data_IF_506692771039
#
_entry.id   IF_506692771039
#
_cell.length_a   1.000
_cell.length_b   1.000
_cell.length_c   1.000
_cell.angle_alpha   90.00
_cell.angle_beta   90.00
_cell.angle_gamma   90.00
#
_symmetry.space_group_name_H-M   'P 1'
#
loop_
_entity.id
_entity.type
_entity.pdbx_description
1 polymer ?
#
# COMPACT_ATOMS: atom_id res chain seq x y z
N UNK A 1 -22.12 -28.68 45.73
CA UNK A 1 -20.99 -27.82 46.49
C UNK A 1 -19.76 -28.33 46.10
N UNK A 2 -19.47 -27.85 44.93
CA UNK A 2 -17.77 -28.43 44.57
C UNK A 2 -17.30 -26.99 43.82
N UNK A 3 -16.86 -26.63 44.74
CA UNK A 3 -16.32 -25.10 44.66
C UNK A 3 -14.91 -24.88 43.78
N UNK A 4 -14.99 -24.17 42.44
CA UNK A 4 -13.55 -24.17 41.82
C UNK A 4 -12.78 -23.27 42.10
N UNK A 5 -11.39 -24.29 42.98
CA UNK A 5 -10.25 -23.25 43.39
C UNK A 5 -9.92 -22.08 42.53
N UNK A 6 -9.32 -20.68 43.72
CA UNK A 6 -8.66 -19.62 42.72
C UNK A 6 -7.30 -20.38 41.98
N UNK A 7 -7.86 -19.38 40.91
CA UNK A 7 -5.91 -19.46 40.28
C UNK A 7 -5.22 -18.90 41.21
N UNK A 8 -3.78 -18.78 41.27
CA UNK A 8 -2.89 -18.17 41.46
C UNK A 8 -2.76 -16.71 40.87
N UNK A 9 -2.65 -15.45 41.44
CA UNK A 9 -2.42 -14.10 41.04
C UNK A 9 -0.73 -14.75 40.85
N UNK A 10 -0.40 -14.71 39.61
CA UNK A 10 1.11 -14.63 39.16
C UNK A 10 1.47 -13.14 38.42
N UNK A 11 1.42 -12.65 40.11
CA UNK A 11 1.59 -11.19 39.87
C UNK A 11 2.65 -10.18 38.73
N UNK A 12 3.24 -11.28 37.55
CA UNK A 12 3.25 -10.63 36.32
C UNK A 12 2.49 -9.15 35.82
N UNK A 13 2.21 -8.02 36.65
CA UNK A 13 1.71 -7.01 35.96
C UNK A 13 3.08 -6.87 34.89
N UNK A 14 2.88 -7.19 33.34
CA UNK A 14 3.11 -6.69 32.07
C UNK A 14 3.32 -5.60 32.43
N UNK A 15 4.04 -4.04 32.91
CA UNK A 15 4.06 -2.84 32.73
C UNK A 15 3.86 -2.39 31.40
N UNK A 16 2.76 -2.00 31.18
CA UNK A 16 2.63 -1.40 29.51
C UNK A 16 3.87 -0.37 29.43
N UNK A 17 4.30 -0.15 28.25
CA UNK A 17 4.95 1.14 27.95
C UNK A 17 4.71 2.23 28.71
N UNK A 18 6.15 2.57 29.38
CA UNK A 18 5.61 3.42 30.23
C UNK A 18 4.83 4.97 29.89
N UNK A 19 3.62 5.50 30.48
CA UNK A 19 2.92 7.01 30.44
C UNK A 19 3.54 8.06 29.92
N UNK A 20 3.84 8.26 28.70
CA UNK A 20 5.24 9.60 28.15
C UNK A 20 5.44 9.50 26.83
N UNK A 21 5.03 8.51 26.22
CA UNK A 21 5.78 8.58 24.75
C UNK A 21 4.69 8.51 24.15
N UNK A 22 3.49 8.83 24.00
CA UNK A 22 2.07 9.31 23.27
C UNK A 22 2.00 10.53 23.21
N UNK A 23 2.79 11.61 22.89
CA UNK A 23 2.47 13.22 23.18
C UNK A 23 1.26 13.50 21.58
N UNK A 24 0.64 13.99 22.12
CA UNK A 24 -0.63 14.65 20.83
C UNK A 24 0.46 14.91 19.64
N UNK A 25 0.07 15.21 18.93
CA UNK A 25 0.41 16.09 17.71
C UNK A 25 0.13 17.49 18.04
N UNK A 26 1.24 18.40 18.31
CA UNK A 26 0.88 19.93 19.35
C UNK A 26 1.13 20.49 18.07
N UNK A 27 -0.11 21.48 17.34
CA UNK A 27 -0.35 21.57 16.76
C UNK A 27 0.58 23.37 16.65
N UNK A 28 1.17 23.10 17.74
CA UNK A 28 2.42 24.56 18.27
C UNK A 28 3.77 24.63 17.22
N UNK A 29 3.93 23.09 17.37
CA UNK A 29 5.62 22.34 16.73
C UNK A 29 5.31 22.67 15.58
N UNK A 30 6.52 23.86 14.98
CA UNK A 30 6.99 24.40 14.04
C UNK A 30 8.44 23.21 13.32
N UNK A 31 9.12 23.22 14.27
CA UNK A 31 10.48 22.61 13.35
C UNK A 31 10.11 21.00 14.22
N UNK A 32 10.04 20.21 12.44
CA UNK A 32 10.44 18.93 12.66
C UNK A 32 11.92 18.00 11.77
N UNK A 33 12.32 17.43 12.51
CA UNK A 33 13.47 16.56 11.98
C UNK A 33 13.09 15.33 11.49
N UNK A 34 13.25 14.75 10.69
CA UNK A 34 12.70 13.09 10.15
C UNK A 34 14.25 12.66 9.85
N UNK A 35 14.37 11.27 10.35
CA UNK A 35 15.65 10.61 10.41
C UNK A 35 14.96 9.45 9.63
N UNK A 36 15.70 9.10 8.40
CA UNK A 36 15.75 8.14 7.10
C UNK A 36 14.59 8.67 6.24
N UNK A 37 14.64 10.25 6.06
CA UNK A 37 13.34 10.72 5.66
C UNK A 37 12.55 10.71 4.09
N UNK A 38 13.61 9.62 3.75
CA UNK A 38 13.55 9.00 1.79
C UNK A 38 12.81 7.60 1.94
N UNK A 39 12.57 7.02 3.00
CA UNK A 39 11.50 5.95 2.98
C UNK A 39 10.17 6.67 2.30
N UNK A 40 9.13 5.32 1.99
CA UNK A 40 8.07 5.68 1.48
C UNK A 40 7.10 6.24 2.40
N UNK A 41 6.99 6.19 3.59
CA UNK A 41 5.91 6.46 4.96
C UNK A 41 6.62 7.79 5.05
N UNK A 42 7.98 7.83 5.22
CA UNK A 42 8.30 9.06 5.76
C UNK A 42 8.48 10.13 4.92
N UNK A 43 8.76 9.99 3.74
CA UNK A 43 8.68 10.85 2.73
C UNK A 43 7.51 11.61 2.21
N UNK A 44 5.74 10.73 2.56
CA UNK A 44 4.84 11.27 2.86
C UNK A 44 4.66 11.84 3.82
N UNK A 45 5.51 12.04 4.92
CA UNK A 45 4.69 12.30 5.66
C UNK A 45 5.68 13.62 5.96
N UNK A 46 6.71 13.94 5.59
CA UNK A 46 7.53 14.96 5.19
C UNK A 46 7.15 15.45 3.97
N UNK A 47 6.56 15.12 3.17
CA UNK A 47 5.13 16.11 2.34
C UNK A 47 4.26 16.50 3.04
N UNK A 48 3.63 15.78 3.63
CA UNK A 48 2.69 16.30 4.57
C UNK A 48 2.71 17.84 5.52
N UNK A 49 4.04 17.36 6.08
CA UNK A 49 4.30 18.33 7.28
C UNK A 49 4.85 19.76 6.62
N UNK A 50 5.43 19.54 5.42
CA UNK A 50 5.78 20.67 4.28
C UNK A 50 4.59 21.48 3.71
N UNK A 51 3.35 20.94 3.43
CA UNK A 51 1.95 21.34 3.14
C UNK A 51 1.02 22.04 4.09
N UNK A 52 1.59 21.48 5.71
CA UNK A 52 1.21 21.74 6.39
C UNK A 52 1.73 23.60 7.10
N UNK A 53 2.84 24.01 5.97
CA UNK A 53 3.58 24.70 6.11
C UNK A 53 4.98 24.81 7.33
N UNK A 54 5.37 23.70 7.78
CA UNK A 54 6.02 23.28 8.70
C UNK A 54 7.29 23.51 8.44
N UNK A 55 8.25 23.62 9.46
CA UNK A 55 9.55 23.90 9.15
C UNK A 55 10.27 22.39 9.27
N UNK A 56 10.44 21.34 8.36
CA UNK A 56 11.02 20.21 7.74
C UNK A 56 12.16 20.41 8.05
N UNK A 57 12.99 19.38 8.64
CA UNK A 57 14.24 18.93 7.95
C UNK A 57 14.61 17.32 8.15
N UNK A 58 15.54 16.81 7.69
CA UNK A 58 15.77 15.45 7.90
C UNK A 58 17.42 14.85 7.37
N UNK A 59 17.29 13.42 7.47
CA UNK A 59 18.98 13.29 6.80
C UNK A 59 18.24 11.23 6.16
N UNK A 60 19.14 11.32 5.75
CA UNK A 60 19.00 10.11 5.08
C UNK A 60 20.07 9.77 4.17
N UNK A 61 20.57 8.58 4.31
CA UNK A 61 22.22 7.92 3.10
C UNK A 61 22.00 7.71 1.95
N UNK A 62 20.84 7.20 1.64
CA UNK A 62 20.41 6.83 0.03
C UNK A 62 20.29 8.42 -0.66
N UNK A 63 20.23 7.86 -2.14
CA UNK A 63 20.27 9.18 -2.95
C UNK A 63 19.09 8.59 -3.55
N UNK A 64 18.47 9.49 -4.55
CA UNK A 64 17.46 9.78 -5.30
C UNK A 64 16.64 10.63 -5.60
N UNK A 65 15.33 10.47 -6.48
CA UNK A 65 14.59 11.52 -6.89
C UNK A 65 13.39 11.78 -5.99
N UNK A 66 13.12 10.62 -4.54
CA UNK A 66 12.27 11.15 -3.71
C UNK A 66 12.93 12.67 -2.83
N UNK A 67 14.50 12.31 -2.55
CA UNK A 67 14.87 13.24 -1.32
C UNK A 67 14.98 14.73 -2.48
N UNK A 68 15.30 14.87 -3.68
CA UNK A 68 15.53 15.89 -3.82
C UNK A 68 13.90 16.19 -4.35
N UNK A 69 13.20 15.68 -4.61
CA UNK A 69 11.63 15.95 -3.95
C UNK A 69 11.56 16.91 -3.26
N UNK A 70 12.14 16.47 -2.09
CA UNK A 70 11.70 17.19 -0.74
C UNK A 70 12.34 18.49 -0.68
N UNK A 71 13.92 18.27 -1.06
CA UNK A 71 14.72 19.26 -1.13
C UNK A 71 13.95 20.26 -1.58
N UNK A 72 13.27 19.86 -3.03
CA UNK A 72 13.10 21.41 -3.96
C UNK A 72 11.39 21.71 -3.19
N UNK A 73 10.58 21.00 -2.67
CA UNK A 73 9.47 21.63 -1.36
C UNK A 73 10.18 21.73 -0.30
N UNK A 74 11.17 22.49 -0.14
CA UNK A 74 11.81 23.19 0.91
C UNK A 74 12.82 22.32 2.18
N UNK A 75 12.38 21.29 1.89
CA UNK A 75 13.11 20.52 3.42
C UNK A 75 14.74 20.63 2.75
N UNK A 76 15.17 20.72 4.55
CA UNK A 76 16.76 20.42 4.90
C UNK A 76 16.84 19.48 4.83
N UNK A 77 17.66 18.69 3.73
CA UNK A 77 18.06 17.07 4.09
C UNK A 77 19.42 16.69 3.85
N UNK A 78 20.15 16.43 5.06
CA UNK A 78 21.40 16.00 5.03
C UNK A 78 21.91 14.20 4.61
N UNK A 79 22.50 13.93 4.18
CA UNK A 79 23.56 12.79 3.36
C UNK A 79 23.89 12.16 4.60
N UNK A 80 24.23 12.24 5.71
CA UNK A 80 24.52 10.94 6.91
C UNK A 80 24.10 11.66 8.05
N UNK A 81 24.23 10.80 8.77
CA UNK A 81 23.84 10.78 10.55
C UNK A 81 24.48 11.33 11.37
N UNK A 82 23.76 12.38 11.46
CA UNK A 82 25.20 13.02 12.24
C UNK A 82 24.16 14.11 13.31
N UNK A 83 25.01 13.96 15.14
CA UNK A 83 23.79 14.62 16.04
C UNK A 83 23.71 16.27 15.99
N UNK A 84 24.28 16.88 14.72
CA UNK A 84 24.22 18.37 14.44
C UNK A 84 22.80 18.42 14.09
N UNK A 85 22.31 17.31 13.08
CA UNK A 85 21.51 17.52 12.19
C UNK A 85 19.78 17.63 13.23
N UNK A 86 19.70 17.42 14.07
CA UNK A 86 18.83 17.72 15.16
C UNK A 86 18.74 19.16 16.02
N UNK A 87 19.56 19.68 15.41
CA UNK A 87 20.11 21.29 16.14
C UNK A 87 18.64 22.11 16.36
N UNK A 88 18.36 22.36 16.98
CA UNK A 88 16.91 23.78 17.15
C UNK A 88 15.37 22.92 16.22
N UNK A 89 15.85 21.28 15.71
CA UNK A 89 14.44 20.39 16.02
C UNK A 89 13.70 20.89 17.72
N UNK A 90 12.35 20.84 17.39
CA UNK A 90 11.24 20.69 18.72
C UNK A 90 11.05 19.46 18.89
N UNK A 91 10.72 18.29 17.38
CA UNK A 91 10.55 17.06 17.30
C UNK A 91 11.16 15.86 16.73
N UNK A 92 11.50 14.43 16.66
CA UNK A 92 12.24 14.23 16.16
C UNK A 92 11.50 12.98 15.68
N UNK A 93 11.10 12.52 14.47
CA UNK A 93 10.36 11.16 14.16
C UNK A 93 11.11 10.34 12.87
N UNK A 94 11.22 9.21 13.14
CA UNK A 94 12.41 8.30 12.88
C UNK A 94 11.48 7.11 12.20
N UNK A 95 12.45 6.44 10.64
CA UNK A 95 11.85 5.39 10.03
C UNK A 95 11.90 4.18 11.36
N UNK A 96 11.46 2.76 11.40
CA UNK A 96 11.84 1.76 11.65
C UNK A 96 13.01 1.06 11.30
N UNK A 97 13.65 1.60 10.47
CA UNK A 97 15.04 1.06 9.93
C UNK A 97 16.04 1.92 10.96
N UNK A 98 15.91 2.91 11.48
CA UNK A 98 17.20 3.33 12.39
C UNK A 98 16.92 3.00 13.61
N UNK A 99 18.13 2.54 14.27
CA UNK A 99 18.31 2.22 15.42
C UNK A 99 18.26 2.75 16.82
N UNK A 100 18.30 2.36 18.21
CA UNK A 100 18.27 3.71 19.07
C UNK A 100 19.84 4.10 19.58
N UNK A 101 20.47 3.65 18.65
CA UNK A 101 22.15 4.68 18.79
C UNK A 101 22.24 5.05 18.14
N UNK A 102 21.01 5.00 17.03
CA UNK A 102 22.06 6.51 15.50
C UNK A 102 21.93 7.71 16.29
N UNK A 103 23.13 8.50 15.87
CA UNK A 103 23.75 9.77 16.30
C UNK A 103 23.08 10.94 16.63
N UNK A 104 21.49 10.93 15.70
CA UNK A 104 20.88 12.04 16.18
C UNK A 104 19.82 11.74 16.52
N UNK A 105 19.20 10.36 17.22
CA UNK A 105 18.69 9.88 17.88
C UNK A 105 18.90 10.00 19.64
N UNK A 106 20.29 9.63 19.72
CA UNK A 106 21.14 9.99 20.95
C UNK A 106 21.19 11.91 21.20
N UNK A 107 21.30 12.34 20.37
CA UNK A 107 21.22 13.73 20.12
C UNK A 107 20.38 14.46 20.69
N UNK A 108 19.21 14.08 20.39
CA UNK A 108 17.65 14.42 20.74
C UNK A 108 17.02 14.32 21.69
N UNK A 109 17.65 13.08 22.23
CA UNK A 109 17.33 12.74 23.71
C UNK A 109 18.59 13.36 24.93
N UNK A 110 19.57 13.75 24.17
CA UNK A 110 20.31 14.15 25.58
C UNK A 110 20.34 15.98 25.16
N UNK A 111 19.32 16.54 24.30
CA UNK A 111 18.76 17.56 23.84
C UNK A 111 17.26 18.11 24.75
N UNK A 112 16.60 16.65 25.18
CA UNK A 112 15.15 16.76 25.64
C UNK A 112 14.41 16.86 24.52
N UNK A 113 14.54 16.81 23.36
CA UNK A 113 13.69 16.53 22.05
C UNK A 113 13.16 15.61 22.07
N UNK A 114 11.87 15.08 22.36
CA UNK A 114 10.71 14.12 22.01
C UNK A 114 11.05 13.45 20.11
N UNK A 115 11.36 12.22 20.52
CA UNK A 115 12.36 11.08 19.81
C UNK A 115 11.14 10.19 19.43
N UNK A 116 10.34 9.75 17.92
CA UNK A 116 9.11 9.41 17.70
C UNK A 116 9.51 8.08 16.66
N UNK A 117 8.89 6.89 16.95
CA UNK A 117 8.92 6.34 15.54
C UNK A 117 7.82 6.67 14.24
N UNK A 118 7.66 6.51 13.19
CA UNK A 118 6.58 6.76 12.32
C UNK A 118 4.90 6.90 12.85
N UNK A 119 4.87 5.56 13.09
CA UNK A 119 3.66 5.13 13.51
C UNK A 119 2.99 5.52 14.71
N UNK A 120 3.69 6.38 16.06
CA UNK A 120 3.37 7.07 16.78
C UNK A 120 3.39 8.30 16.39
N UNK A 121 4.18 9.24 15.98
CA UNK A 121 3.85 10.57 14.79
C UNK A 121 1.99 10.64 14.28
N UNK A 122 1.95 9.64 13.31
CA UNK A 122 0.90 8.80 12.59
C UNK A 122 -0.15 9.09 13.53
N UNK A 123 0.03 7.98 14.30
CA UNK A 123 -1.08 7.46 15.43
C UNK A 123 -1.49 9.04 16.10
N UNK A 124 -0.81 9.77 16.57
CA UNK A 124 -0.78 11.39 17.27
C UNK A 124 -1.42 12.71 15.78
N UNK A 125 -1.53 12.38 14.66
CA UNK A 125 -1.87 13.02 13.93
C UNK A 125 -3.63 12.34 13.57
N UNK A 126 -4.20 10.97 13.46
CA UNK A 126 -5.41 10.70 13.72
C UNK A 126 -6.50 10.58 15.24
N UNK A 127 -5.51 10.75 16.27
CA UNK A 127 -6.11 11.08 17.25
C UNK A 127 -6.94 12.62 17.60
N UNK A 128 -8.09 12.39 18.35
CA UNK A 128 -9.34 13.21 18.31
C UNK A 128 -9.80 13.74 17.12
N UNK A 129 -9.51 13.06 16.00
CA UNK A 129 -10.27 13.49 14.68
C UNK A 129 -10.95 12.61 14.00
N UNK A 130 -12.13 12.57 12.91
CA UNK A 130 -12.69 11.88 12.51
C UNK A 130 -11.62 11.23 11.35
N UNK A 131 -11.48 9.86 11.60
CA UNK A 131 -10.23 9.23 11.05
C UNK A 131 -10.74 7.62 10.24
N UNK A 132 -10.64 7.99 8.99
CA UNK A 132 -11.05 7.08 8.09
C UNK A 132 -9.74 6.14 8.28
N UNK A 133 -9.53 4.51 8.34
CA UNK A 133 -7.90 3.77 8.32
C UNK A 133 -8.52 3.16 7.40
N UNK A 134 -7.26 3.06 6.31
CA UNK A 134 -7.55 1.60 5.21
C UNK A 134 -6.53 0.92 5.46
N UNK A 135 -7.10 -0.49 6.39
CA UNK A 135 -6.03 -1.67 6.29
C UNK A 135 -6.06 -2.44 5.16
N UNK A 136 -5.58 -3.85 5.37
CA UNK A 136 -5.58 -4.85 4.26
C UNK A 136 -4.34 -5.62 3.59
N UNK A 137 -4.34 -6.37 2.98
CA UNK A 137 -2.69 -7.50 2.55
C UNK A 137 -2.67 -6.46 1.08
N UNK A 138 -3.73 -6.81 0.45
CA UNK A 138 -4.01 -5.94 -0.95
C UNK A 138 -4.37 -4.68 -0.72
N UNK A 139 -4.40 -3.65 -2.59
CA UNK A 139 -5.03 -2.75 -2.51
C UNK A 139 -5.34 -1.73 -1.29
N UNK A 140 -4.65 -1.52 -0.48
CA UNK A 140 -4.80 -0.42 0.48
C UNK A 140 -4.35 1.39 0.04
N UNK A 141 -3.46 0.94 -0.97
CA UNK A 141 -2.65 1.87 -1.02
C UNK A 141 -3.94 2.80 -2.28
N UNK A 142 -4.48 1.86 -3.42
CA UNK A 142 -5.33 2.75 -4.54
C UNK A 142 -6.51 2.88 -3.60
N UNK A 143 -7.11 2.19 -2.68
CA UNK A 143 -8.08 2.43 -1.70
C UNK A 143 -8.14 3.54 -1.21
N UNK A 144 -7.09 3.86 -0.16
CA UNK A 144 -6.77 5.13 0.38
C UNK A 144 -6.89 6.59 -0.76
N UNK A 145 -5.81 6.24 -1.38
CA UNK A 145 -5.85 7.37 -2.50
C UNK A 145 -7.79 8.04 -3.24
N UNK A 146 -8.16 6.88 -3.24
CA UNK A 146 -9.54 6.64 -3.66
C UNK A 146 -9.97 7.32 -3.24
N UNK A 147 -10.20 7.05 -1.99
CA UNK A 147 -11.01 7.76 -0.28
C UNK A 147 -10.91 9.00 -0.60
N UNK A 148 -9.54 9.23 -0.91
CA UNK A 148 -8.48 11.00 -0.05
C UNK A 148 -9.41 11.61 -1.15
N UNK A 149 -9.50 11.03 -2.53
CA UNK A 149 -9.81 11.96 -4.10
C UNK A 149 -11.38 12.05 -3.66
N UNK A 150 -12.39 11.18 -3.47
CA UNK A 150 -13.50 11.35 -2.81
C UNK A 150 -14.19 12.25 -2.42
N UNK A 151 -13.50 12.16 -1.13
CA UNK A 151 -13.96 13.47 0.15
C UNK A 151 -13.09 14.90 -0.41
N UNK A 152 -11.70 14.79 -1.12
CA UNK A 152 -11.64 16.08 -1.69
C UNK A 152 -12.33 16.68 -2.47
N UNK A 153 -12.84 16.21 -3.67
CA UNK A 153 -13.68 16.33 -4.41
C UNK A 153 -15.11 16.72 -4.00
N UNK A 154 -15.56 16.11 -3.09
CA UNK A 154 -17.08 16.50 -2.45
C UNK A 154 -16.69 17.71 -1.44
N UNK A 155 -15.09 18.52 -1.06
CA UNK A 155 -15.17 19.59 -0.79
C UNK A 155 -14.98 19.48 0.98
N UNK A 156 -14.73 18.16 1.35
CA UNK A 156 -14.88 18.12 2.81
C UNK A 156 -13.40 18.26 3.23
N UNK A 157 -12.21 18.76 2.21
CA UNK A 157 -11.04 18.89 2.52
C UNK A 157 -9.88 18.08 3.27
N UNK A 158 -9.54 16.83 2.84
CA UNK A 158 -9.25 15.74 3.85
C UNK A 158 -8.02 15.73 3.89
N UNK A 159 -7.02 15.14 5.16
CA UNK A 159 -5.50 15.19 5.40
C UNK A 159 -6.13 13.70 4.80
N UNK A 160 -4.55 13.66 4.00
CA UNK A 160 -4.77 11.93 3.78
C UNK A 160 -3.14 11.85 3.83
N UNK A 161 -2.79 10.75 4.12
CA UNK A 161 -1.37 10.23 4.18
C UNK A 161 -1.50 8.30 2.88
N UNK A 162 -0.92 8.60 1.98
CA UNK A 162 -0.94 7.52 0.88
C UNK A 162 0.19 6.29 1.08
N UNK A 163 0.18 5.32 0.62
CA UNK A 163 1.48 4.47 0.34
C UNK A 163 2.37 5.26 -0.89
N UNK A 164 1.53 5.37 -1.52
CA UNK A 164 2.32 6.28 -3.14
C UNK A 164 1.77 6.96 -3.31
N UNK A 165 2.56 8.00 -4.45
CA UNK A 165 1.69 9.20 -5.13
C UNK A 165 0.66 8.64 -5.93
N UNK A 166 -0.17 9.49 -5.42
CA UNK A 166 -1.57 9.54 -6.21
C UNK A 166 -1.26 10.45 -7.97
N UNK A 167 -1.18 10.06 -8.81
CA UNK A 167 -1.60 10.57 -9.93
C UNK A 167 -2.37 12.18 -9.88
N UNK A 168 -3.44 12.09 -9.59
CA UNK A 168 -4.67 13.26 -9.75
C UNK A 168 -4.23 14.17 -8.45
N UNK A 169 -3.47 13.67 -7.49
CA UNK A 169 -2.62 14.65 -6.89
C UNK A 169 -1.57 14.98 -6.99
N UNK A 170 -0.83 14.70 -8.03
CA UNK A 170 1.01 14.58 -7.93
C UNK A 170 1.16 14.47 -6.17
N UNK A 171 1.08 13.86 -5.58
CA UNK A 171 1.33 13.48 -3.95
C UNK A 171 0.99 12.23 -3.69
N UNK A 172 1.58 11.88 -2.66
CA UNK A 172 1.42 10.65 -1.65
C UNK A 172 0.88 11.39 -0.59
N UNK A 173 0.16 13.05 -0.19
CA UNK A 173 -0.19 13.14 1.25
C UNK A 173 -0.99 14.87 0.18
N UNK A 174 -2.23 14.67 1.79
CA UNK A 174 -2.95 16.08 1.50
C UNK A 174 -2.92 16.59 2.64
N UNK A 175 -3.02 18.20 2.92
CA UNK A 175 -2.82 18.79 3.90
C UNK A 175 -4.34 19.82 3.73
N UNK A 176 -5.52 18.51 4.66
CA UNK A 176 -6.59 19.27 4.55
C UNK A 176 -6.95 19.30 6.22
N UNK A 177 -8.09 20.57 6.59
CA UNK A 177 -8.87 20.64 7.84
C UNK A 177 -9.71 19.76 8.33
N UNK A 178 -10.14 18.63 7.62
CA UNK A 178 -11.26 18.25 7.60
C UNK A 178 -11.17 16.37 8.26
N UNK A 179 -11.65 15.37 7.59
CA UNK A 179 -11.16 13.98 7.67
C UNK A 179 -10.12 13.46 7.09
N UNK A 180 -9.28 12.68 8.21
CA UNK A 180 -8.01 11.99 8.06
C UNK A 180 -8.16 10.59 7.29
N UNK A 181 -7.47 10.81 6.12
CA UNK A 181 -7.34 9.69 5.57
C UNK A 181 -6.22 8.87 5.48
N UNK A 182 -6.53 7.82 6.29
CA UNK A 182 -4.60 7.22 6.26
C UNK A 182 -4.66 5.78 5.78
N UNK A 183 -3.29 5.02 4.87
CA UNK A 183 -2.81 3.24 4.97
C UNK A 183 -2.78 3.06 6.11
N UNK A 184 -3.27 2.11 6.53
CA UNK A 184 -3.22 1.30 7.62
C UNK A 184 -2.50 0.23 7.38
N UNK A 185 -0.71 0.09 7.77
CA UNK A 185 0.03 -0.92 7.52
C UNK A 185 0.24 -1.68 8.79
N UNK A 186 0.04 -3.32 8.44
CA UNK A 186 -0.09 -4.37 9.33
C UNK A 186 1.63 -4.49 9.71
N UNK A 187 2.30 -4.50 8.46
CA UNK A 187 3.57 -4.93 8.76
C UNK A 187 4.44 -4.28 10.02
N UNK A 188 4.72 -4.74 10.95
CA UNK A 188 5.65 -4.12 12.59
C UNK A 188 4.45 -3.45 13.21
N UNK A 189 3.33 -4.53 12.90
CA UNK A 189 1.72 -3.73 14.23
C UNK A 189 1.36 -2.07 13.88
N UNK A 190 2.04 -1.51 13.13
CA UNK A 190 2.19 -0.34 12.85
C UNK A 190 0.34 0.48 13.31
N UNK A 191 -0.24 -0.03 12.64
CA UNK A 191 -1.71 0.67 12.72
C UNK A 191 -2.14 -0.08 13.99
N UNK A 192 -1.77 -0.37 14.90
CA UNK A 192 -2.32 -0.72 16.30
C UNK A 192 -1.65 0.45 16.77
N UNK A 193 -0.70 1.79 16.46
CA UNK A 193 -0.56 3.35 17.02
C UNK A 193 -1.87 4.40 16.57
N UNK A 194 -3.12 3.92 15.41
CA UNK A 194 -3.98 4.62 14.88
C UNK A 194 -5.37 4.47 15.93
N UNK A 195 -5.70 5.56 15.90
CA UNK A 195 -7.18 5.73 16.35
C UNK A 195 -8.20 6.06 15.59
N UNK A 196 -9.21 4.77 14.67
CA UNK A 196 -9.61 5.44 13.78
C UNK A 196 -11.10 5.72 14.58
N UNK A 197 -11.40 6.43 13.39
CA UNK A 197 -13.61 6.33 13.70
C UNK A 197 -14.43 5.24 12.54
N UNK A 198 -13.44 5.38 11.51
CA UNK A 198 -13.83 4.07 10.56
C UNK A 198 -12.89 3.64 10.35
N UNK A 199 -13.13 2.63 9.99
CA UNK A 199 -11.99 1.34 9.00
C UNK A 199 -12.61 0.46 7.98
N UNK A 200 -12.16 0.71 6.69
CA UNK A 200 -11.75 -0.11 5.56
C UNK A 200 -10.73 -1.36 5.42
N UNK A 201 -11.23 -2.16 5.54
CA UNK A 201 -10.36 -3.59 5.39
C UNK A 201 -10.29 -4.00 3.87
N UNK A 202 -9.67 -4.49 3.14
CA UNK A 202 -9.81 -4.47 2.07
C UNK A 202 -9.46 -6.06 1.98
N UNK A 203 -8.68 -7.02 2.09
CA UNK A 203 -8.18 -7.90 2.46
C UNK A 203 -7.30 -8.83 3.59
N UNK A 204 -7.29 -10.12 3.91
CA UNK A 204 -6.58 -10.66 5.20
C UNK A 204 -6.05 -12.00 5.01
N UNK A 205 -4.74 -11.81 3.91
CA UNK A 205 -3.90 -13.30 4.03
C UNK A 205 -2.70 -13.20 4.74
N UNK A 206 -2.27 -13.91 4.14
CA UNK A 206 -0.52 -14.58 4.52
C UNK A 206 0.30 -14.02 3.92
N UNK A 207 0.94 -12.57 4.43
CA UNK A 207 1.79 -12.02 4.04
C UNK A 207 2.83 -11.85 5.20
N UNK A 208 3.91 -11.71 4.36
CA UNK A 208 5.43 -10.79 5.84
C UNK A 208 5.49 -11.72 6.68
N UNK A 209 5.53 -13.08 6.45
CA UNK A 209 5.76 -14.43 6.88
C UNK A 209 6.92 -14.48 7.43
N UNK A 210 8.30 -13.39 7.13
CA UNK A 210 9.41 -12.82 8.05
C UNK A 210 9.44 -12.20 9.24
N UNK A 211 7.66 -11.16 9.01
CA UNK A 211 7.71 -10.77 10.55
C UNK A 211 6.71 -11.41 11.70
N UNK A 212 5.56 -11.99 10.64
CA UNK A 212 4.08 -12.82 11.33
C UNK A 212 4.56 -14.33 11.06
N UNK A 213 4.00 -15.07 12.46
CA UNK A 213 4.03 -16.39 12.33
C UNK A 213 3.37 -17.39 11.37
N UNK A 214 2.14 -16.68 11.30
CA UNK A 214 1.34 -17.58 10.25
C UNK A 214 0.06 -16.85 10.75
N UNK A 215 -1.06 -16.88 9.45
CA UNK A 215 -1.85 -16.16 8.90
C UNK A 215 -3.23 -15.90 10.55
N UNK A 216 -3.37 -16.70 11.37
CA UNK A 216 -3.76 -16.64 12.66
C UNK A 216 -3.55 -15.46 13.60
N UNK A 217 -2.20 -15.08 13.62
CA UNK A 217 -0.93 -14.27 13.89
C UNK A 217 -1.79 -13.06 13.36
N UNK A 218 -1.61 -12.98 12.08
CA UNK A 218 -2.22 -11.76 11.12
C UNK A 218 -3.78 -11.46 11.44
N UNK A 219 -4.57 -12.45 11.45
CA UNK A 219 -5.90 -12.07 11.42
C UNK A 219 -6.28 -11.60 12.95
N UNK A 220 -5.85 -12.18 13.78
CA UNK A 220 -6.00 -11.79 15.38
C UNK A 220 -5.25 -10.36 15.14
N UNK A 221 -4.25 -10.17 14.68
CA UNK A 221 -3.74 -8.59 14.87
C UNK A 221 -4.38 -7.54 14.05
N UNK A 222 -5.29 -7.87 12.76
CA UNK A 222 -6.61 -6.96 12.20
C UNK A 222 -7.54 -7.21 13.34
N UNK A 223 -7.70 -7.95 13.55
CA UNK A 223 -9.31 -8.33 14.80
C UNK A 223 -8.64 -7.11 15.88
N UNK A 224 -7.46 -7.03 16.37
CA UNK A 224 -7.21 -5.84 17.27
C UNK A 224 -7.13 -4.70 17.02
N UNK A 225 -6.87 -4.39 15.71
CA UNK A 225 -7.26 -3.29 14.88
C UNK A 225 -8.16 -2.65 14.74
N UNK A 226 -9.46 -4.05 14.70
CA UNK A 226 -11.05 -3.22 14.63
C UNK A 226 -11.39 -2.91 15.97
N UNK A 227 -11.13 -3.94 16.70
CA UNK A 227 -11.49 -3.56 18.08
C UNK A 227 -11.21 -1.99 18.95
N UNK A 228 -10.37 -1.31 18.35
CA UNK A 228 -10.13 0.11 18.50
C UNK A 228 -10.48 0.91 17.87
N UNK A 229 -11.74 0.68 17.03
CA UNK A 229 -13.38 1.11 16.61
C UNK A 229 -13.70 1.99 18.13
N UNK A 230 -14.57 3.27 17.89
CA UNK A 230 -15.28 3.15 19.31
C UNK A 230 -16.53 2.68 18.75
N UNK A 231 -17.55 2.18 19.50
CA UNK A 231 -18.82 1.86 19.40
C UNK A 231 -19.75 1.69 18.75
N UNK A 232 -19.71 3.04 18.03
CA UNK A 232 -20.67 3.41 16.74
C UNK A 232 -19.52 3.40 15.48
N UNK A 233 -18.43 3.54 15.56
CA UNK A 233 -17.50 3.22 14.64
C UNK A 233 -17.71 2.50 13.37
N UNK A 234 -17.78 2.94 11.84
CA UNK A 234 -18.34 1.73 11.03
C UNK A 234 -17.16 1.26 10.47
N UNK A 235 -17.26 -0.05 10.06
CA UNK A 235 -15.90 -0.98 9.75
C UNK A 235 -16.86 -1.40 8.30
N UNK A 236 -15.97 -1.38 7.48
CA UNK A 236 -16.41 -1.97 5.89
C UNK A 236 -15.38 -2.68 5.32
N UNK A 237 -16.06 -4.18 5.27
CA UNK A 237 -14.86 -5.40 4.93
C UNK A 237 -15.10 -6.28 3.76
N UNK A 238 -14.36 -6.40 2.75
CA UNK A 238 -14.60 -7.14 1.90
C UNK A 238 -15.40 -8.74 2.01
N UNK A 239 -16.26 -8.55 1.30
CA UNK A 239 -17.01 -9.80 1.56
C UNK A 239 -16.47 -11.51 0.84
N UNK A 240 -15.64 -10.84 -0.05
CA UNK A 240 -15.03 -11.67 -1.16
C UNK A 240 -13.87 -12.09 -0.96
N UNK A 241 -13.29 -11.67 -0.08
CA UNK A 241 -12.13 -12.08 1.04
C UNK A 241 -12.45 -12.57 2.59
N UNK A 242 -12.25 -13.54 2.66
CA UNK A 242 -12.09 -14.45 3.58
C UNK A 242 -11.92 -14.47 4.87
N UNK A 243 -10.30 -13.79 4.76
CA UNK A 243 -9.52 -13.06 5.98
C UNK A 243 -10.69 -11.99 6.54
N UNK A 244 -11.03 -10.97 5.24
CA UNK A 244 -11.43 -9.62 6.17
C UNK A 244 -13.14 -9.98 6.37
N UNK A 245 -13.78 -10.37 6.13
CA UNK A 245 -15.35 -11.53 6.18
C UNK A 245 -15.55 -12.23 7.35
N UNK A 246 -14.29 -12.63 8.38
CA UNK A 246 -14.00 -12.90 9.81
C UNK A 246 -14.33 -11.86 10.51
N UNK A 247 -13.80 -10.40 10.21
CA UNK A 247 -13.64 -9.60 11.09
C UNK A 247 -14.96 -8.97 11.47
N UNK A 248 -14.52 -8.99 12.89
CA UNK A 248 -16.09 -8.82 13.57
C UNK A 248 -16.01 -7.45 14.24
N UNK A 249 -17.06 -6.72 14.79
CA UNK A 249 -16.84 -5.26 15.85
C UNK A 249 -18.64 -5.03 15.86
N UNK A 250 -18.47 -4.66 17.24
CA UNK A 250 -19.71 -4.20 17.98
C UNK A 250 -20.54 -3.17 17.36
N UNK A 251 -19.52 -2.34 16.68
CA UNK A 251 -20.47 -1.40 15.54
C UNK A 251 -21.10 -1.48 14.44
N UNK A 252 -21.18 -0.79 13.92
CA UNK A 252 -22.25 -1.20 12.40
C UNK A 252 -20.95 -1.45 11.42
N UNK A 253 -21.23 -2.97 10.54
CA UNK A 253 -20.01 -3.37 10.25
C UNK A 253 -21.30 -3.30 8.50
N UNK A 254 -20.62 -3.24 7.32
CA UNK A 254 -21.11 -3.28 6.24
C UNK A 254 -20.11 -4.02 5.72
N UNK A 255 -20.17 -4.82 4.29
CA UNK A 255 -19.91 -5.65 3.27
C UNK A 255 -19.77 -5.01 1.81
N UNK A 256 -18.82 -4.97 0.93
CA UNK A 256 -18.58 -4.92 -0.41
C UNK A 256 -17.94 -6.13 -1.00
N UNK A 257 -18.48 -5.96 -2.18
CA UNK A 257 -17.44 -7.12 -2.92
C UNK A 257 -18.93 -7.73 -4.20
N UNK A 258 -18.14 -8.93 -5.08
CA UNK A 258 -18.61 -9.52 -6.16
C UNK A 258 -20.11 -10.71 -5.14
N UNK A 259 -19.54 -10.92 -4.07
CA UNK A 259 -20.56 -12.01 -2.90
C UNK A 259 -22.10 -11.77 -3.30
N UNK A 260 -22.66 -12.41 -3.78
CA UNK A 260 -24.21 -12.25 -3.44
C UNK A 260 -25.33 -11.38 -2.05
N UNK A 261 -24.49 -11.92 -0.90
CA UNK A 261 -24.71 -11.35 0.44
C UNK A 261 -23.81 -10.19 0.43
N UNK A 262 -23.21 -9.66 -0.29
CA UNK A 262 -22.91 -7.83 0.38
C UNK A 262 -23.40 -7.19 0.10
N UNK A 263 -23.68 -6.23 0.92
CA UNK A 263 -24.37 -5.19 1.16
C UNK A 263 -24.01 -3.96 0.20
N UNK A 264 -22.96 -3.68 -0.44
CA UNK A 264 -22.40 -2.75 -1.10
C UNK A 264 -21.91 -4.12 -2.68
N UNK A 265 -23.15 -4.85 -3.12
CA UNK A 265 -23.02 -5.91 -3.96
C UNK A 265 -22.49 -5.33 -5.80
N UNK A 266 -21.24 -5.41 -6.15
CA UNK A 266 -20.59 -5.20 -7.42
C UNK A 266 -21.24 -6.10 -8.45
N UNK A 267 -21.39 -5.37 -9.44
CA UNK A 267 -22.47 -6.55 -10.46
C UNK A 267 -22.12 -5.83 -12.21
N UNK A 268 -22.65 -6.86 -12.94
CA UNK A 268 -22.37 -6.41 -14.17
C UNK A 268 -20.90 -5.45 -14.93
N UNK A 269 -20.38 -6.33 -14.28
CA UNK A 269 -19.01 -5.94 -14.40
C UNK A 269 -18.21 -6.16 -16.28
N UNK A 270 -17.66 -5.00 -16.75
CA UNK A 270 -17.24 -5.09 -18.05
C UNK A 270 -16.22 -4.55 -18.15
N UNK A 271 -15.13 -4.95 -18.75
CA UNK A 271 -13.68 -3.89 -19.26
C UNK A 271 -14.33 -3.08 -20.21
N UNK A 272 -13.76 -1.94 -20.12
CA UNK A 272 -14.18 -0.62 -21.55
C UNK A 272 -13.25 -0.19 -22.00
N UNK A 273 -13.07 0.36 -22.92
CA UNK A 273 -11.80 0.86 -23.35
C UNK A 273 -11.15 2.46 -22.59
N UNK A 274 -9.95 2.41 -22.13
CA UNK A 274 -9.86 2.87 -20.99
C UNK A 274 -9.94 2.76 -19.69
N UNK A 275 -10.62 1.72 -19.51
CA UNK A 275 -11.28 1.13 -17.82
C UNK A 275 -12.26 -0.13 -17.66
N UNK A 276 -13.08 0.24 -16.48
CA UNK A 276 -13.96 -1.01 -16.05
C UNK A 276 -15.29 0.43 -16.13
N UNK A 277 -16.30 -0.58 -16.35
CA UNK A 277 -17.69 -0.05 -15.49
C UNK A 277 -18.51 -1.28 -15.46
N UNK A 278 -19.04 -0.87 -13.91
CA UNK A 278 -20.33 -2.04 -13.59
C UNK A 278 -21.14 -1.66 -12.64
N UNK A 279 -21.79 -1.85 -12.07
CA UNK A 279 -23.15 -1.53 -10.92
C UNK A 279 -22.68 -1.66 -9.70
N UNK A 280 -24.07 -1.21 -8.35
CA UNK A 280 -23.38 -1.39 -7.38
C UNK A 280 -24.65 -1.11 -7.28
N UNK A 281 -25.06 -2.56 -6.31
CA UNK A 281 -26.25 -2.23 -5.81
C UNK A 281 -26.38 -2.39 -4.28
N UNK A 282 -27.27 -1.40 -3.54
CA UNK A 282 -27.27 -1.20 -2.07
C UNK A 282 -28.37 -0.62 -1.73
N UNK A 283 -28.62 -1.19 -0.75
CA UNK A 283 -30.07 -0.86 0.72
C UNK A 283 -31.29 -1.06 -1.11
N UNK A 284 -31.40 -1.91 -1.95
CA UNK A 284 -32.22 -1.57 -3.25
C UNK A 284 -32.23 -0.47 -4.00
N UNK A 285 -31.09 -0.02 -3.98
CA UNK A 285 -30.45 1.02 -4.86
C UNK A 285 -29.69 0.32 -5.81
N UNK A 286 -29.65 1.20 -7.21
CA UNK A 286 -28.48 0.05 -7.68
C UNK A 286 -28.19 1.53 -8.79
N UNK A 287 -26.88 1.75 -8.71
CA UNK A 287 -25.92 2.73 -9.80
C UNK A 287 -24.67 2.19 -10.95
N UNK A 288 -24.72 3.24 -11.98
CA UNK A 288 -23.57 2.55 -12.56
C UNK A 288 -22.26 3.07 -12.09
N UNK A 289 -21.09 2.87 -12.33
CA UNK A 289 -19.81 3.14 -12.06
C UNK A 289 -18.95 3.16 -13.12
N UNK A 290 -18.67 3.74 -13.22
CA UNK A 290 -17.02 4.14 -14.49
C UNK A 290 -16.37 4.59 -13.95
N UNK A 291 -15.13 3.54 -14.23
CA UNK A 291 -13.66 4.12 -13.91
C UNK A 291 -12.24 4.14 -14.92
N UNK A 292 -11.58 4.48 -14.93
CA UNK A 292 -10.31 4.55 -15.31
C UNK A 292 -9.38 2.99 -15.38
N UNK A 293 -9.91 2.70 -13.76
CA UNK A 293 -9.13 1.79 -13.24
C UNK A 293 -9.52 0.27 -13.71
N UNK A 294 -8.37 -0.75 -13.88
CA UNK A 294 -8.52 -1.86 -14.57
C UNK A 294 -9.04 -2.86 -13.65
N UNK A 295 -9.46 -4.38 -14.22
CA UNK A 295 -9.76 -5.22 -13.80
C UNK A 295 -10.42 -5.11 -12.35
N UNK A 296 -11.22 -6.54 -12.28
CA UNK A 296 -12.32 -6.64 -11.03
C UNK A 296 -11.72 -6.54 -9.48
N UNK A 297 -10.14 -6.16 -9.56
CA UNK A 297 -9.92 -5.98 -7.87
C UNK A 297 -10.20 -4.58 -7.33
N UNK A 298 -10.12 -3.54 -8.53
CA UNK A 298 -10.17 -2.59 -8.86
C UNK A 298 -12.04 -2.28 -8.55
N UNK A 299 -12.84 -3.01 -9.11
CA UNK A 299 -14.12 -2.68 -8.88
C UNK A 299 -14.47 -3.14 -7.16
N UNK A 300 -13.78 -3.60 -6.75
CA UNK A 300 -13.77 -3.97 -4.75
C UNK A 300 -13.50 -2.65 -4.81
N UNK A 301 -12.04 -2.25 -4.81
CA UNK A 301 -11.46 -0.75 -3.96
C UNK A 301 -12.86 0.10 -4.07
N UNK A 302 -13.39 0.34 -5.60
CA UNK A 302 -14.22 1.44 -5.75
C UNK A 302 -15.16 0.86 -4.59
N UNK A 303 -16.09 0.03 -4.81
CA UNK A 303 -17.15 -0.33 -4.18
C UNK A 303 -16.81 0.15 -2.77
N UNK A 304 -16.09 -0.58 -2.08
CA UNK A 304 -15.55 -0.16 -0.91
C UNK A 304 -15.60 1.28 -0.44
N UNK A 305 -14.38 2.34 -1.48
CA UNK A 305 -14.40 3.61 -1.11
C UNK A 305 -15.70 4.42 -1.21
N UNK A 306 -16.54 3.83 -2.18
CA UNK A 306 -17.87 4.11 -1.98
C UNK A 306 -18.85 4.11 -0.61
N UNK A 307 -18.68 2.93 0.20
CA UNK A 307 -19.41 2.73 1.35
C UNK A 307 -18.52 3.19 2.54
N UNK A 308 -17.00 3.17 2.32
CA UNK A 308 -16.86 4.22 3.40
C UNK A 308 -17.05 5.37 3.34
N UNK A 309 -17.01 5.81 2.38
CA UNK A 309 -17.05 7.37 2.14
C UNK A 309 -18.32 8.08 2.49
N UNK A 310 -19.99 6.94 1.94
CA UNK A 310 -20.77 7.28 2.72
C UNK A 310 -21.38 7.85 3.95
N UNK A 311 -20.20 6.91 4.78
CA UNK A 311 -20.24 7.74 6.19
C UNK A 311 -19.69 9.47 6.72
N UNK A 312 -18.73 9.64 5.71
CA UNK A 312 -18.28 11.00 6.13
C UNK A 312 -19.57 11.74 5.06
N UNK A 313 -20.58 11.68 4.61
CA UNK A 313 -21.68 12.13 4.59
C UNK A 313 -21.68 12.87 2.52
N UNK A 314 -20.95 11.93 2.44
CA UNK A 314 -20.36 12.35 0.98
C UNK A 314 -21.58 12.46 0.07
N UNK A 315 -22.31 12.65 -0.92
CA UNK A 315 -22.97 12.44 -1.82
C UNK A 315 -22.91 11.66 -3.11
N UNK A 316 -23.75 10.59 -3.04
CA UNK A 316 -23.50 9.78 -4.19
C UNK A 316 -23.00 10.71 -5.91
N UNK A 317 -23.86 11.52 -6.15
CA UNK A 317 -23.62 11.86 -7.28
C UNK A 317 -22.04 12.19 -6.93
N UNK A 318 -21.43 13.22 -6.01
CA UNK A 318 -20.15 13.57 -6.14
C UNK A 318 -19.21 12.49 -5.97
N UNK A 319 -19.63 11.12 -5.14
CA UNK A 319 -18.44 10.07 -5.42
C UNK A 319 -18.75 9.89 -6.85
N UNK A 320 -19.77 9.37 -7.91
CA UNK A 320 -19.05 8.92 -8.69
C UNK A 320 -19.01 9.57 -9.45
N UNK A 321 -18.64 11.12 -9.81
CA UNK A 321 -18.09 11.93 -10.43
C UNK A 321 -16.55 11.80 -9.99
N UNK A 322 -16.47 11.89 -8.61
CA UNK A 322 -14.73 11.45 -8.11
C UNK A 322 -14.20 10.30 -8.68
N UNK A 323 -14.57 9.20 -8.32
CA UNK A 323 -14.29 8.08 -9.14
C UNK A 323 -14.79 7.97 -10.85
N UNK A 324 -15.07 8.62 -11.31
CA UNK A 324 -14.79 8.57 -12.74
C UNK A 324 -13.77 9.52 -13.12
N UNK A 325 -13.14 10.44 -12.93
CA UNK A 325 -12.03 11.29 -12.63
C UNK A 325 -11.14 10.78 -12.09
N UNK A 326 -11.10 9.91 -11.42
CA UNK A 326 -9.83 8.98 -10.33
C UNK A 326 -9.08 8.03 -11.52
N UNK A 327 -7.71 8.54 -12.18
CA UNK A 327 -6.34 7.94 -12.87
C UNK A 327 -5.56 7.10 -11.72
N UNK A 328 -5.74 6.38 -10.48
CA UNK A 328 -4.93 6.02 -9.83
C UNK A 328 -3.87 6.61 -9.24
N UNK A 329 -2.90 5.69 -8.67
CA UNK A 329 -1.60 5.74 -8.16
C UNK A 329 -0.44 5.48 -8.80
N UNK A 330 0.80 5.82 -9.00
CA UNK A 330 1.41 5.58 -9.43
C UNK A 330 2.37 4.04 -9.04
N UNK A 331 2.58 3.22 -10.25
CA UNK A 331 2.91 1.79 -9.29
C UNK A 331 1.86 0.90 -9.06
N UNK A 332 0.48 1.43 -9.18
CA UNK A 332 -0.89 0.55 -9.45
C UNK A 332 -1.37 0.65 -11.21
N UNK A 333 -1.15 -0.60 -11.91
CA UNK A 333 -1.53 -0.85 -13.46
C UNK A 333 -1.01 0.86 -14.17
N UNK A 334 0.13 1.30 -13.75
CA UNK A 334 0.48 2.74 -14.26
C UNK A 334 0.90 2.44 -15.43
N UNK A 335 0.11 3.01 -17.13
CA UNK A 335 0.87 2.61 -18.01
C UNK A 335 1.89 3.92 -18.76
N UNK A 336 2.72 3.31 -18.71
CA UNK A 336 4.40 4.46 -19.19
C UNK A 336 3.86 4.47 -20.82
N UNK A 337 3.61 3.88 -21.46
CA UNK A 337 3.50 3.99 -22.68
C UNK A 337 2.79 3.50 -23.70
N UNK A 338 2.54 3.85 -25.20
CA UNK A 338 2.14 2.94 -25.91
C UNK A 338 3.06 2.57 -27.24
N UNK A 339 4.48 2.40 -27.06
CA UNK A 339 5.32 2.43 -28.37
C UNK A 339 4.66 1.39 -29.32
N UNK A 340 4.91 1.90 -30.85
CA UNK A 340 4.52 0.88 -31.44
C UNK A 340 3.10 -0.04 -31.46
N UNK A 341 2.16 1.03 -30.85
CA UNK A 341 0.77 -0.08 -30.50
C UNK A 341 1.23 -0.80 -29.05
N UNK A 342 2.22 -1.08 -28.77
CA UNK A 342 2.13 -2.57 -27.44
C UNK A 342 2.47 -1.44 -26.25
N UNK A 343 1.06 -1.89 -25.28
CA UNK A 343 1.01 -1.28 -23.92
C UNK A 343 2.43 -1.29 -23.11
N UNK A 344 2.81 -0.63 -22.47
CA UNK A 344 3.50 -0.68 -21.34
C UNK A 344 3.35 -0.12 -19.89
N UNK A 345 3.16 -0.82 -18.86
CA UNK A 345 2.34 -1.05 -17.63
C UNK A 345 3.19 -1.35 -17.14
N UNK A 346 3.56 -0.81 -15.51
CA UNK A 346 4.12 -0.57 -13.84
C UNK A 346 3.11 -1.03 -13.20
N UNK A 347 3.70 -1.92 -12.82
CA UNK A 347 2.49 -2.55 -10.94
C UNK A 347 3.63 -2.93 -9.88
N UNK A 348 3.63 -2.54 -9.02
CA UNK A 348 3.94 -2.71 -7.66
C UNK A 348 3.70 -4.34 -6.95
N UNK A 349 2.95 -4.93 -7.55
CA UNK A 349 2.33 -6.18 -7.14
C UNK A 349 3.68 -7.83 -6.86
N UNK A 350 3.66 -7.93 -6.13
CA UNK A 350 4.88 -8.89 -5.28
C UNK A 350 4.27 -10.15 -4.73
N UNK A 351 2.75 -10.10 -4.75
CA UNK A 351 2.15 -11.09 -3.97
C UNK A 351 1.57 -11.94 -4.97
N UNK A 352 1.60 -13.16 -4.75
CA UNK A 352 1.01 -14.59 -5.94
C UNK A 352 -0.67 -13.94 -6.28
N UNK A 353 -1.34 -13.46 -5.57
CA UNK A 353 -2.62 -12.94 -5.15
C UNK A 353 -2.72 -11.79 -6.01
N UNK A 354 -1.90 -10.94 -5.74
CA UNK A 354 -1.57 -9.68 -6.43
C UNK A 354 -1.27 -9.99 -7.92
N UNK A 355 -0.48 -10.26 -8.00
CA UNK A 355 -0.16 -11.11 -9.46
C UNK A 355 -0.96 -11.49 -10.43
N UNK A 356 -1.61 -12.39 -10.02
CA UNK A 356 -2.90 -13.06 -10.63
C UNK A 356 -3.76 -12.00 -11.01
N UNK A 357 -4.17 -11.32 -9.74
CA UNK A 357 -5.22 -10.45 -10.06
C UNK A 357 -4.83 -9.18 -10.61
N UNK A 358 -3.79 -8.99 -11.17
CA UNK A 358 -3.41 -7.72 -11.79
C UNK A 358 -3.29 -8.47 -13.27
N UNK A 359 -2.30 -9.47 -13.56
CA UNK A 359 -2.64 -10.24 -15.02
C UNK A 359 -3.92 -10.59 -15.84
N UNK A 360 -5.08 -10.80 -14.82
CA UNK A 360 -6.02 -11.37 -14.89
C UNK A 360 -7.02 -9.87 -15.77
N UNK A 361 -6.49 -8.70 -14.91
CA UNK A 361 -6.73 -7.42 -15.47
C UNK A 361 -6.02 -6.68 -16.45
N UNK A 362 -4.81 -7.19 -16.80
CA UNK A 362 -4.23 -6.80 -17.78
C UNK A 362 -4.39 -7.91 -19.13
N UNK A 363 -4.95 -8.94 -18.95
CA UNK A 363 -5.34 -9.95 -20.22
C UNK A 363 -7.00 -9.58 -20.34
N UNK A 364 -7.85 -9.05 -19.69
CA UNK A 364 -9.22 -8.28 -20.01
C UNK A 364 -8.90 -6.74 -21.04
N UNK A 365 -7.59 -6.69 -20.86
CA UNK A 365 -7.42 -5.01 -21.49
C UNK A 365 -6.90 -5.16 -22.85
N UNK A 366 -6.72 -6.38 -22.99
CA UNK A 366 -5.72 -6.25 -24.45
C UNK A 366 -6.98 -7.84 -25.37
N UNK A 367 -6.41 -7.93 -26.78
CA UNK A 367 -6.40 -8.97 -27.20
C UNK A 367 -5.36 -9.53 -28.05
N UNK A 368 -4.02 -8.88 -27.76
CA UNK A 368 -3.06 -9.63 -27.94
C UNK A 368 -2.19 -10.18 -26.81
N UNK A 369 -0.70 -10.17 -27.21
CA UNK A 369 -0.20 -11.67 -26.32
C UNK A 369 0.03 -10.73 -24.70
N UNK A 370 0.02 -11.41 -24.02
CA UNK A 370 0.28 -10.90 -22.29
C UNK A 370 2.16 -10.97 -22.10
N UNK A 371 2.54 -9.91 -21.63
CA UNK A 371 4.13 -10.20 -21.63
C UNK A 371 4.28 -9.96 -19.70
N UNK A 372 4.42 -10.67 -19.14
CA UNK A 372 4.71 -10.61 -17.22
C UNK A 372 6.26 -10.65 -17.19
N UNK A 373 6.78 -9.40 -16.81
CA UNK A 373 8.32 -8.81 -16.64
C UNK A 373 8.02 -8.85 -14.85
N UNK A 374 8.73 -9.83 -14.32
CA UNK A 374 8.43 -9.91 -12.95
C UNK A 374 9.70 -10.14 -12.11
N UNK A 375 9.97 -9.10 -11.06
CA UNK A 375 11.11 -9.20 -10.08
C UNK A 375 10.54 -9.50 -8.79
N UNK A 376 11.07 -10.97 -8.42
CA UNK A 376 10.68 -11.13 -7.06
C UNK A 376 11.28 -11.13 -6.13
N UNK A 377 10.50 -10.19 -4.80
CA UNK A 377 11.06 -9.29 -3.72
C UNK A 377 11.54 -10.29 -2.34
N UNK A 378 12.46 -10.35 -2.13
CA UNK A 378 13.27 -11.13 -0.84
C UNK A 378 12.81 -12.29 -1.20
N UNK A 379 14.15 -13.27 -0.86
CA UNK A 379 14.29 -15.07 -0.67
C UNK A 379 13.16 -15.37 -0.02
N UNK A 380 12.51 -14.91 1.32
CA UNK A 380 12.71 -15.40 2.10
C UNK A 380 10.50 -15.33 1.71
N UNK A 381 10.31 -14.77 1.12
CA UNK A 381 8.53 -14.35 0.67
C UNK A 381 8.48 -15.33 -0.16
N UNK A 382 9.19 -15.15 -1.14
CA UNK A 382 9.51 -16.41 -2.67
C UNK A 382 9.65 -18.02 -2.07
N UNK A 383 10.27 -18.12 -1.20
CA UNK A 383 10.54 -19.35 -0.32
C UNK A 383 9.22 -19.71 0.04
N UNK A 384 8.85 -18.53 1.07
CA UNK A 384 7.79 -19.05 2.00
C UNK A 384 6.33 -19.62 0.80
N UNK A 385 6.08 -18.87 -0.20
CA UNK A 385 4.89 -18.69 -1.04
C UNK A 385 5.30 -19.40 -2.41
N UNK A 386 6.08 -20.02 -2.39
CA UNK A 386 7.21 -20.62 -3.72
C UNK A 386 5.73 -21.24 -4.51
N UNK A 387 4.93 -22.43 -4.04
CA UNK A 387 3.72 -22.89 -4.79
C UNK A 387 2.78 -21.80 -5.36
N UNK A 388 2.55 -21.00 -4.65
CA UNK A 388 1.52 -19.82 -4.80
C UNK A 388 2.01 -19.28 -6.69
N UNK A 389 4.00 -18.42 -5.95
CA UNK A 389 4.18 -18.02 -7.23
C UNK A 389 4.41 -18.71 -8.34
N UNK A 390 4.63 -20.17 -8.30
CA UNK A 390 4.42 -21.22 -9.58
C UNK A 390 3.16 -21.16 -10.42
N UNK A 391 2.37 -20.71 -9.66
CA UNK A 391 0.97 -20.48 -10.36
C UNK A 391 0.30 -19.06 -10.74
N UNK A 392 0.82 -18.06 -10.36
CA UNK A 392 0.38 -16.67 -10.38
C UNK A 392 0.38 -16.00 -11.89
N UNK A 393 1.20 -16.96 -12.56
CA UNK A 393 1.45 -16.82 -13.55
C UNK A 393 0.64 -16.38 -15.17
N UNK A 394 -0.78 -17.17 -14.63
CA UNK A 394 -0.86 -18.41 -15.54
C UNK A 394 -2.00 -17.59 -16.79
N UNK A 395 -2.32 -16.11 -16.35
CA UNK A 395 -3.14 -15.76 -17.36
C UNK A 395 -1.95 -14.65 -18.45
N UNK A 396 -0.98 -14.98 -18.63
CA UNK A 396 0.48 -13.98 -19.22
C UNK A 396 0.50 -15.46 -20.39
N UNK A 397 0.82 -15.01 -21.20
CA UNK A 397 1.41 -16.05 -22.80
C UNK A 397 2.71 -16.00 -22.63
N UNK A 398 4.02 -15.15 -22.18
CA UNK A 398 4.90 -14.77 -21.77
C UNK A 398 5.46 -14.38 -20.86
N UNK A 399 5.98 -15.18 -19.35
CA UNK A 399 6.43 -14.85 -18.13
C UNK A 399 8.21 -14.85 -18.48
N UNK A 400 8.51 -13.85 -17.96
CA UNK A 400 10.19 -13.25 -17.83
C UNK A 400 10.30 -13.03 -16.23
N UNK A 401 10.97 -14.10 -15.86
CA UNK A 401 11.61 -13.82 -14.44
C UNK A 401 12.88 -13.02 -14.68
N UNK A 402 13.12 -11.93 -13.65
CA UNK A 402 14.05 -11.39 -13.25
C UNK A 402 14.80 -12.16 -11.65
N UNK A 403 16.13 -12.04 -11.33
CA UNK A 403 16.68 -12.29 -10.44
C UNK A 403 16.15 -11.53 -9.01
N UNK A 404 16.12 -12.23 -7.58
CA UNK A 404 15.39 -11.99 -6.90
C UNK A 404 15.94 -10.66 -6.22
N UNK A 405 14.79 -9.27 -6.00
CA UNK A 405 15.79 -8.09 -5.60
C UNK A 405 15.94 -8.27 -4.36
N UNK A 406 16.67 -8.15 -2.90
CA UNK A 406 17.17 -8.35 -1.79
C UNK A 406 17.42 -7.22 -1.64
N UNK A 407 16.39 -6.19 -0.82
CA UNK A 407 16.82 -5.01 0.35
C UNK A 407 17.70 -4.92 1.53
N UNK A 408 18.61 -4.66 1.34
CA UNK A 408 19.66 -4.42 2.66
C UNK A 408 18.70 -4.12 3.61
N UNK A 409 19.43 -5.39 4.61
CA UNK A 409 18.94 -5.13 5.78
C UNK A 409 17.76 -6.34 6.05
N UNK A 410 17.02 -6.78 5.14
CA UNK A 410 15.91 -7.15 5.35
C UNK A 410 15.45 -8.62 5.21
N UNK A 411 17.13 -9.26 4.84
CA UNK A 411 17.31 -11.11 4.82
C UNK A 411 18.23 -11.20 5.59
N UNK A 412 18.50 -11.44 7.16
CA UNK A 412 19.68 -11.67 7.44
C UNK A 412 19.83 -13.11 6.94
N UNK A 413 19.04 -14.27 7.12
CA UNK A 413 18.85 -15.73 7.02
C UNK A 413 18.02 -15.87 5.48
N UNK A 414 18.83 -15.62 4.55
CA UNK A 414 18.09 -15.63 3.13
C UNK A 414 18.01 -17.76 2.61
N UNK A 415 16.41 -18.07 2.53
CA UNK A 415 16.23 -19.36 2.09
C UNK A 415 17.05 -19.42 0.60
N UNK A 416 17.62 -20.63 0.14
CA UNK A 416 17.77 -20.75 -1.12
C UNK A 416 17.12 -21.22 -2.18
N UNK A 417 16.48 -19.99 -2.91
CA UNK A 417 15.48 -20.10 -3.59
C UNK A 417 15.83 -18.96 -5.06
N UNK A 418 15.81 -19.70 -6.35
CA UNK A 418 16.27 -18.89 -7.53
C UNK A 418 14.94 -18.57 -8.12
N UNK A 419 14.85 -17.83 -8.89
CA UNK A 419 14.09 -17.40 -10.03
C UNK A 419 14.00 -18.53 -11.10
N UNK A 420 15.33 -19.09 -11.07
CA UNK A 420 14.89 -20.54 -12.03
C UNK A 420 14.43 -21.57 -11.53
N UNK A 421 14.38 -21.70 -10.25
CA UNK A 421 13.73 -22.66 -9.56
C UNK A 421 11.91 -22.27 -10.13
N UNK A 422 11.85 -21.24 -9.67
CA UNK A 422 10.15 -20.43 -10.05
C UNK A 422 9.75 -20.92 -11.72
N UNK A 423 10.77 -20.36 -12.66
CA UNK A 423 10.65 -20.61 -13.79
C UNK A 423 10.63 -22.19 -13.77
N UNK A 424 11.12 -23.21 -13.42
CA UNK A 424 11.15 -25.04 -13.73
C UNK A 424 9.46 -25.09 -13.33
N UNK A 425 9.29 -24.49 -12.00
CA UNK A 425 8.44 -24.61 -10.63
C UNK A 425 6.49 -24.60 -11.93
N UNK A 426 6.68 -23.56 -12.54
CA UNK A 426 6.05 -22.71 -13.69
C UNK A 426 5.90 -23.55 -14.73
N UNK A 427 7.29 -23.92 -15.50
CA UNK A 427 6.92 -24.25 -17.11
C UNK A 427 6.26 -25.95 -16.27
N UNK A 428 6.75 -26.78 -15.34
CA UNK A 428 6.47 -28.11 -14.99
C UNK A 428 4.71 -28.17 -15.28
N UNK A 429 4.20 -26.94 -14.80
CA UNK A 429 2.63 -26.56 -14.06
C UNK A 429 1.80 -26.54 -15.66
N UNK A 430 2.55 -26.54 -16.67
CA UNK A 430 2.22 -26.34 -17.98
C UNK A 430 1.71 -24.74 -18.36
N UNK A 431 2.83 -23.81 -17.76
CA UNK A 431 2.69 -22.11 -18.36
C UNK A 431 3.59 -22.47 -19.58
N UNK A 432 2.60 -21.79 -21.02
CA UNK A 432 3.28 -22.01 -22.08
C UNK A 432 4.48 -21.72 -22.43
N UNK A 433 5.12 -19.86 -21.67
CA UNK A 433 6.35 -19.69 -21.87
C UNK A 433 7.22 -19.16 -20.66
N UNK A 434 7.51 -19.53 -20.13
CA UNK A 434 8.39 -19.14 -18.72
C UNK A 434 9.89 -18.96 -19.15
N UNK A 435 10.53 -17.77 -19.02
CA UNK A 435 11.81 -17.73 -19.00
C UNK A 435 12.61 -16.38 -17.98
N UNK A 436 13.96 -17.13 -17.59
CA UNK A 436 14.65 -16.57 -16.87
C UNK A 436 15.56 -15.10 -17.62
N UNK A 437 15.49 -14.22 -16.99
CA UNK A 437 16.26 -13.15 -17.20
C UNK A 437 17.38 -12.79 -16.35
N UNK A 438 18.79 -12.58 -16.64
CA UNK A 438 19.85 -11.95 -15.59
C UNK A 438 19.68 -10.78 -15.43
N UNK A 439 19.21 -9.90 -16.41
CA UNK A 439 19.90 -8.67 -16.15
C UNK A 439 18.42 -7.75 -16.58
N UNK A 440 18.70 -6.69 -16.69
CA UNK A 440 17.11 -5.94 -16.65
C UNK A 440 17.51 -5.44 -18.34
N UNK A 441 18.46 -5.69 -18.97
CA UNK A 441 18.89 -5.27 -20.21
C UNK A 441 18.23 -6.33 -21.26
N UNK A 442 18.74 -7.82 -20.79
CA UNK A 442 18.21 -8.70 -21.23
C UNK A 442 16.89 -9.36 -21.42
N UNK A 443 15.96 -8.79 -20.21
CA UNK A 443 14.58 -8.94 -19.87
C UNK A 443 14.54 -7.86 -21.49
N UNK A 444 14.49 -6.56 -21.57
CA UNK A 444 14.40 -5.82 -22.15
C UNK A 444 14.25 -5.92 -23.73
N UNK A 445 15.45 -6.86 -23.86
CA UNK A 445 16.15 -7.19 -25.12
C UNK A 445 14.99 -8.50 -25.75
N UNK A 446 14.44 -9.22 -24.82
CA UNK A 446 13.44 -10.61 -24.70
C UNK A 446 12.29 -9.92 -25.44
N UNK A 447 11.83 -9.06 -24.49
CA UNK A 447 10.50 -7.86 -24.74
C UNK A 447 10.62 -7.28 -26.33
N UNK A 448 11.65 -6.74 -26.49
CA UNK A 448 11.92 -5.99 -27.96
C UNK A 448 11.90 -6.92 -29.19
N UNK A 449 12.18 -7.79 -28.81
CA UNK A 449 12.38 -8.94 -30.00
C UNK A 449 11.07 -9.88 -29.93
N UNK A 450 10.50 -10.23 -29.17
CA UNK A 450 9.28 -11.21 -29.28
C UNK A 450 7.42 -10.08 -29.25
N UNK A 451 7.34 -8.58 -28.88
CA UNK A 451 6.41 -8.08 -28.41
C UNK A 451 5.71 -7.55 -29.87
N UNK A 452 4.72 -7.40 -30.15
CA UNK A 452 3.87 -7.33 -31.16
C UNK A 452 2.76 -6.28 -31.13
N UNK A 453 2.48 -5.24 -32.15
CA UNK A 453 1.46 -4.30 -31.97
C UNK A 453 0.10 -4.75 -31.47
N UNK A 454 -0.61 -4.33 -30.24
CA UNK A 454 -1.42 -4.92 -29.72
C UNK A 454 -1.33 -5.72 -28.87
N UNK A 455 -0.44 -6.46 -28.43
CA UNK A 455 0.34 -6.91 -26.82
C UNK A 455 0.68 -5.74 -25.62
N UNK A 456 0.49 -6.35 -24.43
CA UNK A 456 0.13 -5.60 -23.15
C UNK A 456 2.07 -6.38 -22.29
N UNK A 457 2.54 -5.51 -22.30
CA UNK A 457 3.71 -5.65 -21.31
C UNK A 457 3.52 -5.03 -19.87
N UNK A 458 3.81 -6.35 -19.17
CA UNK A 458 3.42 -6.04 -17.70
C UNK A 458 4.64 -6.00 -16.65
N UNK A 459 4.86 -4.95 -16.55
CA UNK A 459 6.50 -4.82 -15.65
C UNK A 459 6.10 -5.07 -13.86
N UNK A 460 6.33 -6.15 -12.84
CA UNK A 460 5.87 -6.10 -12.13
C UNK A 460 6.72 -6.41 -10.99
N UNK A 461 6.75 -5.79 -9.71
CA UNK A 461 7.40 -6.17 -8.30
C UNK A 461 7.77 -5.03 -7.20
N UNK A 462 7.95 -5.24 -6.11
CA UNK A 462 8.55 -3.46 -5.21
C UNK A 462 9.69 -3.21 -5.40
N UNK A 463 10.42 -3.95 -5.97
CA UNK A 463 11.51 -3.81 -6.16
C UNK A 463 12.13 -2.08 -7.26
N UNK A 464 13.48 -2.58 -7.83
CA UNK A 464 13.85 -1.67 -8.95
C UNK A 464 13.32 -1.33 -10.19
N UNK A 465 12.56 -3.10 -10.20
CA UNK A 465 11.89 -3.36 -11.95
C UNK A 465 11.75 -2.38 -12.53
N UNK A 466 10.66 -0.81 -11.75
CA UNK A 466 10.25 0.08 -12.30
C UNK A 466 11.04 0.71 -13.07
N UNK A 467 12.31 0.52 -13.06
CA UNK A 467 13.34 1.33 -13.96
C UNK A 467 13.17 0.49 -15.14
N UNK A 468 13.05 -0.41 -15.22
CA UNK A 468 12.88 -1.45 -16.80
C UNK A 468 11.45 -0.84 -17.53
N UNK A 469 10.41 -0.96 -17.01
CA UNK A 469 9.42 -0.29 -17.27
C UNK A 469 9.47 0.81 -17.69
N UNK A 470 10.52 2.10 -17.46
CA UNK A 470 10.44 3.19 -18.00
C UNK A 470 11.69 3.14 -19.19
N UNK A 471 11.93 1.90 -19.31
CA UNK A 471 13.14 2.02 -20.47
C UNK A 471 13.36 1.02 -21.75
N UNK A 472 11.93 0.29 -21.23
CA UNK A 472 11.32 -0.01 -22.18
C UNK A 472 10.33 0.41 -23.05
N UNK A 473 9.84 1.73 -22.82
CA UNK A 473 8.96 2.72 -23.50
C UNK A 473 10.35 2.84 -25.29
N UNK A 474 11.53 3.68 -24.56
CA UNK A 474 11.97 3.75 -25.66
C UNK A 474 12.78 2.81 -26.34
N UNK A 475 12.96 1.49 -25.99
CA UNK A 475 13.55 0.80 -26.59
C UNK A 475 12.93 0.51 -27.21
N UNK A 476 11.34 0.17 -27.32
CA UNK A 476 10.10 -0.22 -28.16
C UNK A 476 10.27 0.79 -28.86
N UNK A 477 9.87 1.72 -28.95
CA UNK A 477 10.44 2.79 -30.46
C UNK A 477 11.24 2.72 -31.21
N UNK A 478 12.42 2.27 -30.64
CA UNK A 478 13.75 2.46 -31.33
C UNK A 478 13.77 0.92 -32.53
N UNK A 479 13.11 -0.72 -31.75
CA UNK A 479 13.01 -1.66 -32.16
C UNK A 479 12.26 -1.99 -33.77
#
# INVERSE_FOLDING_TARGET
MHAVPPVPDDGLVRAGPPAGFYGPWPGSIQRIHLVGIGGSGMSALATLLLQMGKQVSGSDTGTGATLDALRAAGARVASEHRAENVTGAEYVIRSAAIPDDNPEILAARVAGIPAVKLAGAVGALTAGRPTLAVAGTHGKTTTTALVAWILDRSGLDPLALIGAESVNLNASALAGDGPVVVEADEYDRRFLSLHPSAALVTSVEADHLDYFRDLAEIESVFQQFVDRLPGDGPLVVCADDPGAARLTTRARRETYGFAPGADWRVEAFTPVPGGTRFDVAVAGRAFTVETSLVGRHNARNVAGALAATEHFGVGLRQALAAVASFQGTRRRFETKGRPRGIWVVDDYAHHPTAIAAVLAAARDATEGALWAVFQPHTSNRTAALFEDFSRCFGSADHAILLPIYRPSGRETDARPVTSEDLAAAASALGHPDVRVASTFDEARDMVAAGARPGDLVLVMGAGDVTRLAADLVPALESA
#
